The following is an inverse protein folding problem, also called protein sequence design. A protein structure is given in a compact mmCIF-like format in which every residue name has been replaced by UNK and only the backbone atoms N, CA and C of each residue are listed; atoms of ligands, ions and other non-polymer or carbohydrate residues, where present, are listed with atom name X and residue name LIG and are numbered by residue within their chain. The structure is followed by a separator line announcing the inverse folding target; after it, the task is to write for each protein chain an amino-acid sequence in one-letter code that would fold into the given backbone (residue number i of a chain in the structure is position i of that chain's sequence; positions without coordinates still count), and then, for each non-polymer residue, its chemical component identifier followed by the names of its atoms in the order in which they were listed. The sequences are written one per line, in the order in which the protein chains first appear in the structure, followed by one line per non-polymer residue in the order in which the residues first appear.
data_IF_211203719637
#
_entry.id   IF_211203719637
#
_cell.length_a   1.000
_cell.length_b   1.000
_cell.length_c   1.000
_cell.angle_alpha   90.00
_cell.angle_beta   90.00
_cell.angle_gamma   90.00
#
_symmetry.space_group_name_H-M   'P 1'
#
loop_
_entity.id
_entity.type
_entity.pdbx_description
1 polymer ?
#
# COMPACT_ATOMS: atom_id res chain seq x y z
N UNK A 1 -25.91 21.07 -17.06
CA UNK A 1 -26.84 20.17 -16.62
C UNK A 1 -26.57 19.04 -17.21
N UNK A 2 -26.22 18.21 -16.34
CA UNK A 2 -26.20 16.49 -16.82
C UNK A 2 -27.28 16.05 -16.65
N UNK A 3 -27.79 15.59 -17.58
CA UNK A 3 -29.62 15.24 -17.91
C UNK A 3 -29.40 14.25 -16.89
N UNK A 4 -30.28 13.64 -15.97
CA UNK A 4 -30.91 12.28 -15.88
C UNK A 4 -30.91 11.29 -16.41
N UNK A 5 -30.11 10.36 -16.47
CA UNK A 5 -30.09 8.89 -17.25
C UNK A 5 -31.62 8.22 -17.25
N UNK A 6 -32.19 7.89 -18.31
CA UNK A 6 -34.17 7.36 -17.73
C UNK A 6 -33.13 5.95 -17.16
N UNK A 7 -34.09 5.43 -16.45
CA UNK A 7 -34.31 4.06 -15.97
C UNK A 7 -33.50 3.04 -17.22
N UNK A 8 -34.29 2.79 -18.35
CA UNK A 8 -33.53 2.34 -19.49
C UNK A 8 -32.37 2.33 -19.60
N UNK A 9 -31.64 3.39 -20.01
CA UNK A 9 -29.90 3.72 -19.89
C UNK A 9 -29.21 3.46 -18.72
N UNK A 10 -29.80 3.35 -17.38
CA UNK A 10 -28.85 2.80 -16.50
C UNK A 10 -29.34 1.28 -16.72
N UNK A 11 -30.13 0.98 -16.96
CA UNK A 11 -30.56 -0.36 -17.22
C UNK A 11 -29.02 -1.15 -17.83
N UNK A 12 -29.41 -0.48 -19.42
CA UNK A 12 -28.53 -0.67 -20.01
C UNK A 12 -26.62 -0.62 -19.64
N UNK A 13 -26.27 0.39 -18.64
CA UNK A 13 -25.02 0.64 -18.51
C UNK A 13 -24.75 -0.22 -17.37
N UNK A 14 -25.88 -0.66 -16.88
CA UNK A 14 -25.33 -2.12 -15.66
C UNK A 14 -25.35 -3.23 -16.47
N UNK A 15 -26.04 -3.59 -17.49
CA UNK A 15 -25.57 -5.23 -17.93
C UNK A 15 -24.31 -4.91 -18.83
N UNK A 16 -24.06 -3.83 -19.35
CA UNK A 16 -22.63 -3.32 -19.64
C UNK A 16 -21.03 -3.80 -19.10
N UNK A 17 -21.51 -3.07 -18.03
CA UNK A 17 -20.56 -3.14 -16.56
C UNK A 17 -20.73 -4.77 -16.10
N UNK A 18 -21.66 -5.18 -15.89
CA UNK A 18 -21.65 -6.68 -15.67
C UNK A 18 -20.98 -7.29 -16.43
N UNK A 19 -21.02 -7.46 -18.02
CA UNK A 19 -20.20 -8.40 -18.98
C UNK A 19 -19.02 -8.23 -18.76
N UNK A 20 -18.21 -6.73 -18.63
CA UNK A 20 -16.95 -6.39 -18.40
C UNK A 20 -16.41 -6.77 -17.41
N UNK A 21 -17.12 -7.01 -16.21
CA UNK A 21 -16.71 -7.77 -15.05
C UNK A 21 -16.57 -9.12 -15.54
N UNK A 22 -16.99 -9.53 -15.92
CA UNK A 22 -17.44 -11.42 -16.40
C UNK A 22 -16.78 -11.56 -17.38
N UNK A 23 -16.21 -10.88 -18.26
CA UNK A 23 -15.21 -11.13 -19.13
C UNK A 23 -13.80 -10.80 -18.52
N UNK A 24 -13.37 -9.56 -17.92
CA UNK A 24 -12.00 -9.72 -16.81
C UNK A 24 -11.75 -10.83 -16.27
N UNK A 25 -13.04 -11.32 -15.04
CA UNK A 25 -12.78 -12.35 -14.19
C UNK A 25 -12.48 -13.66 -15.33
N UNK A 26 -13.49 -13.58 -16.23
CA UNK A 26 -12.83 -14.91 -16.96
C UNK A 26 -11.03 -14.79 -17.69
N UNK A 27 -10.72 -13.76 -17.84
CA UNK A 27 -8.99 -13.21 -17.85
C UNK A 27 -8.49 -13.82 -16.81
N UNK A 28 -8.44 -13.18 -15.31
CA UNK A 28 -7.89 -13.70 -13.95
C UNK A 28 -8.08 -15.29 -14.26
N UNK A 29 -9.22 -15.99 -14.25
CA UNK A 29 -9.51 -17.47 -14.87
C UNK A 29 -7.95 -18.00 -15.26
N UNK A 30 -8.19 -17.61 -16.46
CA UNK A 30 -7.03 -18.36 -17.76
C UNK A 30 -5.52 -17.77 -16.75
N UNK A 31 -5.34 -16.83 -16.39
CA UNK A 31 -4.34 -16.55 -15.47
C UNK A 31 -4.01 -17.39 -14.47
N UNK A 32 -4.76 -18.01 -13.57
CA UNK A 32 -5.04 -18.66 -12.68
C UNK A 32 -4.58 -20.06 -12.94
N UNK A 33 -4.91 -20.40 -14.22
CA UNK A 33 -4.83 -22.07 -14.66
C UNK A 33 -3.21 -22.09 -15.58
N UNK A 34 -2.80 -20.70 -15.68
CA UNK A 34 -1.52 -20.94 -16.30
C UNK A 34 -0.44 -20.42 -15.42
N UNK A 35 -0.94 -20.10 -14.13
CA UNK A 35 0.24 -20.10 -13.24
C UNK A 35 0.71 -21.58 -13.24
N UNK A 36 2.37 -21.20 -12.98
CA UNK A 36 3.51 -22.04 -12.52
C UNK A 36 3.72 -22.63 -11.39
N UNK A 37 3.88 -23.76 -11.37
CA UNK A 37 3.72 -24.53 -10.05
C UNK A 37 2.65 -25.39 -9.40
N UNK A 38 2.54 -26.76 -8.55
CA UNK A 38 1.25 -27.05 -7.97
C UNK A 38 0.04 -25.81 -7.70
N UNK A 39 -0.78 -25.64 -7.84
CA UNK A 39 -1.82 -24.97 -6.58
C UNK A 39 -1.80 -25.63 -5.61
N UNK A 40 -1.63 -24.78 -4.93
CA UNK A 40 -1.31 -24.68 -3.33
C UNK A 40 -2.86 -24.24 -3.37
N UNK A 41 -3.17 -25.33 -1.66
CA UNK A 41 -4.54 -25.20 -1.08
C UNK A 41 -5.05 -23.76 -0.81
N UNK A 42 -4.06 -22.91 -0.28
CA UNK A 42 -4.53 -21.38 -0.17
C UNK A 42 -4.74 -20.68 -1.31
N UNK A 43 -3.48 -20.43 -2.46
CA UNK A 43 -3.98 -20.55 -4.01
C UNK A 43 -4.81 -20.80 -4.05
N UNK A 44 -6.02 -22.34 -4.17
CA UNK A 44 -6.91 -22.20 -4.74
C UNK A 44 -8.11 -22.08 -3.56
N UNK A 45 -8.13 -21.78 -2.77
CA UNK A 45 -9.21 -20.94 -1.16
C UNK A 45 -9.25 -19.89 -1.76
N UNK A 46 -8.28 -19.07 -2.10
CA UNK A 46 -8.29 -17.14 -2.54
C UNK A 46 -9.33 -17.41 -4.40
N UNK A 47 -8.98 -18.29 -4.93
CA UNK A 47 -9.60 -17.91 -5.89
C UNK A 47 -11.48 -18.43 -5.36
N UNK A 48 -11.45 -19.22 -4.87
CA UNK A 48 -12.44 -19.55 -4.68
C UNK A 48 -13.44 -18.27 -4.02
N UNK A 49 -12.64 -17.57 -3.30
CA UNK A 49 -13.29 -16.30 -2.57
C UNK A 49 -13.21 -15.02 -3.54
N UNK A 50 -12.22 -15.69 -4.80
CA UNK A 50 -12.27 -14.39 -5.82
C UNK A 50 -13.42 -14.13 -6.29
N UNK A 51 -13.75 -15.24 -6.89
CA UNK A 51 -15.06 -15.72 -7.50
C UNK A 51 -16.35 -15.51 -6.83
N UNK A 52 -16.35 -15.81 -5.52
CA UNK A 52 -17.49 -15.06 -4.64
C UNK A 52 -17.51 -13.47 -4.20
N UNK A 53 -16.40 -12.83 -4.48
CA UNK A 53 -16.69 -11.13 -4.17
C UNK A 53 -16.70 -10.90 -5.23
N UNK A 54 -16.08 -11.56 -6.65
CA UNK A 54 -16.64 -10.97 -7.93
C UNK A 54 -16.02 -9.43 -8.04
N UNK A 55 -15.59 -8.45 -9.47
CA UNK A 55 -15.17 -7.19 -9.39
C UNK A 55 -16.20 -6.23 -9.24
N UNK A 56 -16.18 -5.66 -8.68
CA UNK A 56 -17.12 -4.34 -8.19
C UNK A 56 -18.12 -4.13 -9.51
N UNK A 57 -19.21 -3.78 -8.83
CA UNK A 57 -20.43 -3.47 -9.95
C UNK A 57 -20.37 -1.81 -9.83
N UNK A 58 -21.14 -1.30 -10.71
CA UNK A 58 -21.56 0.01 -11.18
C UNK A 58 -21.80 0.69 -9.49
N UNK A 59 -21.42 1.72 -8.80
CA UNK A 59 -21.70 2.26 -7.65
C UNK A 59 -21.15 1.47 -6.62
N UNK A 60 -20.22 0.64 -6.54
CA UNK A 60 -19.85 0.08 -5.47
C UNK A 60 -19.12 1.09 -4.24
N UNK A 61 -19.58 1.35 -3.27
CA UNK A 61 -19.40 2.08 -2.21
C UNK A 61 -17.71 2.30 -2.14
N UNK A 62 -16.82 0.92 -2.05
CA UNK A 62 -15.51 1.51 -1.96
C UNK A 62 -14.78 1.35 -2.75
N UNK A 63 -15.68 1.31 -4.26
CA UNK A 63 -14.43 1.75 -5.58
C UNK A 63 -15.83 3.01 -6.32
N UNK A 64 -16.18 3.98 -5.24
CA UNK A 64 -16.93 4.88 -6.40
C UNK A 64 -15.95 5.83 -6.77
N UNK A 65 -14.87 6.53 -6.01
CA UNK A 65 -13.77 6.91 -6.53
C UNK A 65 -12.62 7.10 -7.55
N UNK A 66 -12.46 5.37 -7.43
CA UNK A 66 -11.25 4.65 -8.13
C UNK A 66 -11.94 3.81 -8.90
N UNK A 67 -11.83 4.45 -10.42
CA UNK A 67 -12.46 3.50 -11.23
C UNK A 67 -11.72 2.19 -11.58
N UNK A 68 -12.21 1.45 -12.70
CA UNK A 68 -11.37 0.25 -12.70
C UNK A 68 -11.31 0.11 -14.23
N UNK A 69 -11.54 0.71 -15.04
CA UNK A 69 -11.80 1.14 -16.49
C UNK A 69 -11.25 0.40 -17.43
N UNK A 70 -9.88 0.93 -17.14
CA UNK A 70 -8.31 0.61 -17.58
C UNK A 70 -7.56 -1.01 -16.81
N UNK A 71 -8.05 -1.54 -15.86
CA UNK A 71 -8.28 -2.88 -15.41
C UNK A 71 -9.04 -4.10 -15.84
N UNK A 72 -10.18 -3.58 -16.27
CA UNK A 72 -11.23 -4.35 -16.77
C UNK A 72 -10.81 -4.79 -18.29
N UNK A 73 -10.44 -3.83 -18.41
CA UNK A 73 -10.32 -3.72 -19.92
C UNK A 73 -8.96 -4.38 -20.83
N UNK A 74 -8.49 -4.69 -19.79
CA UNK A 74 -6.69 -4.74 -19.89
C UNK A 74 -6.55 -6.36 -19.92
N UNK A 75 -5.40 -7.13 -21.04
CA UNK A 75 -5.06 -8.38 -21.38
C UNK A 75 -4.08 -8.90 -20.16
N UNK A 76 -3.75 -9.63 -19.36
CA UNK A 76 -2.79 -10.07 -18.51
C UNK A 76 -2.03 -11.00 -18.56
N UNK A 77 -0.97 -11.04 -18.77
CA UNK A 77 -0.04 -12.26 -18.72
C UNK A 77 1.38 -12.45 -17.58
N UNK A 78 1.38 -13.82 -17.21
CA UNK A 78 3.14 -13.40 -16.30
C UNK A 78 3.93 -12.98 -17.07
N UNK A 79 4.79 -12.28 -15.83
CA UNK A 79 6.34 -11.41 -17.04
C UNK A 79 7.01 -12.68 -16.28
N UNK A 80 8.14 -12.57 -17.05
CA UNK A 80 9.73 -13.52 -16.68
C UNK A 80 10.64 -12.70 -17.33
N UNK A 81 11.35 -11.73 -16.37
CA UNK A 81 12.37 -10.82 -16.91
C UNK A 81 13.57 -11.71 -15.78
N UNK A 82 14.39 -11.88 -17.21
CA UNK A 82 15.75 -11.89 -16.64
C UNK A 82 16.62 -10.49 -15.86
N UNK A 83 17.23 -10.66 -15.18
CA UNK A 83 17.50 -9.17 -14.65
C UNK A 83 19.34 -9.66 -13.70
N UNK A 84 20.22 -8.85 -14.09
CA UNK A 84 21.32 -8.67 -13.40
C UNK A 84 21.60 -8.09 -12.26
N UNK A 85 22.91 -8.16 -11.53
CA UNK A 85 23.00 -7.45 -10.70
C UNK A 85 23.20 -6.15 -10.56
N UNK A 86 23.94 -5.67 -11.76
CA UNK A 86 24.08 -4.24 -11.98
C UNK A 86 22.84 -3.48 -12.28
N UNK A 87 21.80 -3.76 -12.85
CA UNK A 87 20.46 -3.75 -12.90
C UNK A 87 19.89 -3.15 -11.78
N UNK A 88 19.60 -4.26 -11.37
CA UNK A 88 18.94 -4.42 -9.87
C UNK A 88 19.48 -3.54 -8.72
N UNK A 89 20.99 -2.97 -8.63
CA UNK A 89 21.59 -2.41 -8.31
C UNK A 89 21.46 -0.85 -8.13
N UNK A 90 21.07 -0.49 -9.63
CA UNK A 90 20.31 0.56 -10.03
C UNK A 90 18.82 0.77 -9.46
N UNK A 91 18.21 -0.16 -9.55
CA UNK A 91 16.88 -0.05 -8.71
C UNK A 91 16.51 0.38 -7.56
N UNK A 92 17.93 -0.72 -6.54
CA UNK A 92 17.61 -0.58 -5.08
C UNK A 92 18.01 0.98 -4.41
N UNK A 93 17.29 0.86 -3.00
CA UNK A 93 17.84 1.79 -2.51
C UNK A 93 18.96 1.46 -1.79
N UNK A 94 19.67 2.78 -1.53
CA UNK A 94 21.25 2.49 -1.41
C UNK A 94 21.40 2.75 0.57
N UNK A 95 21.45 1.28 0.94
CA UNK A 95 20.67 0.70 2.66
C UNK A 95 21.83 -0.06 2.41
N UNK A 96 22.36 -0.51 3.76
CA UNK A 96 22.58 -1.95 4.26
C UNK A 96 21.40 -2.82 4.56
N UNK A 97 20.99 -3.47 4.38
CA UNK A 97 20.13 -4.37 4.98
C UNK A 97 20.25 -5.85 4.41
N UNK A 98 19.20 -6.59 5.16
CA UNK A 98 19.03 -8.42 4.53
C UNK A 98 18.16 -8.16 3.46
N UNK A 99 18.35 -8.33 2.03
CA UNK A 99 17.81 -8.29 1.16
C UNK A 99 16.81 -9.19 0.45
N UNK A 100 16.02 -9.22 0.23
CA UNK A 100 15.02 -9.93 -0.49
C UNK A 100 14.75 -9.52 -1.54
N UNK A 101 15.10 -10.17 -2.95
CA UNK A 101 14.79 -9.70 -4.28
C UNK A 101 13.69 -10.44 -4.75
N UNK A 102 12.35 -9.97 -5.48
CA UNK A 102 11.45 -10.71 -6.46
C UNK A 102 11.84 -10.12 -7.56
N UNK A 103 11.58 -10.48 -8.87
CA UNK A 103 11.52 -10.28 -10.01
C UNK A 103 10.41 -10.99 -10.61
N UNK A 104 9.76 -9.62 -10.52
CA UNK A 104 7.88 -10.05 -11.54
C UNK A 104 7.54 -11.41 -10.49
N UNK A 105 7.64 -11.35 -9.26
CA UNK A 105 6.55 -12.20 -7.79
C UNK A 105 7.50 -13.42 -8.22
N UNK A 106 8.68 -13.18 -8.54
CA UNK A 106 9.55 -14.65 -8.60
C UNK A 106 10.92 -14.39 -7.95
N UNK A 107 11.10 -15.30 -6.67
CA UNK A 107 12.45 -14.94 -5.90
C UNK A 107 13.60 -15.02 -6.52
N UNK A 108 14.57 -14.21 -6.55
CA UNK A 108 15.66 -14.27 -7.27
C UNK A 108 17.11 -14.73 -6.35
N UNK A 109 17.51 -16.07 -5.98
CA UNK A 109 18.41 -16.30 -4.54
C UNK A 109 19.77 -15.45 -5.46
N UNK A 110 20.09 -15.31 -6.40
CA UNK A 110 21.11 -14.63 -6.71
C UNK A 110 21.23 -13.18 -6.40
N UNK A 111 20.47 -12.49 -6.67
CA UNK A 111 20.03 -11.28 -6.35
C UNK A 111 19.63 -11.06 -4.73
N UNK A 112 19.16 -11.82 -4.08
CA UNK A 112 18.73 -12.02 -2.09
C UNK A 112 20.66 -11.93 -1.45
N UNK A 113 20.46 -11.67 -0.83
CA UNK A 113 21.40 -11.56 0.67
C UNK A 113 21.67 -12.99 0.97
N UNK A 114 22.74 -13.74 0.87
CA UNK A 114 23.00 -15.01 1.22
C UNK A 114 22.74 -15.22 3.11
N UNK A 115 23.24 -14.20 3.90
CA UNK A 115 23.20 -14.07 4.82
C UNK A 115 21.72 -12.90 5.32
N UNK A 116 20.76 -14.06 5.86
CA UNK A 116 19.73 -13.24 6.80
C UNK A 116 19.54 -12.47 8.21
N UNK A 117 20.70 -12.99 8.53
CA UNK A 117 20.51 -12.20 10.00
C UNK A 117 19.85 -13.39 10.68
N UNK A 118 19.00 -12.98 11.65
CA UNK A 118 17.87 -13.61 12.17
C UNK A 118 16.76 -13.89 11.80
N UNK A 119 16.55 -13.99 10.72
CA UNK A 119 15.27 -14.33 9.71
C UNK A 119 15.23 -15.09 9.35
N UNK A 120 14.48 -16.09 9.45
CA UNK A 120 14.43 -17.62 9.05
C UNK A 120 13.28 -17.67 7.78
N UNK A 121 14.14 -17.49 6.43
CA UNK A 121 13.27 -17.34 5.29
C UNK A 121 12.94 -18.52 4.85
N UNK A 122 11.73 -19.02 4.29
CA UNK A 122 11.19 -19.96 2.95
C UNK A 122 10.15 -19.80 2.33
N UNK A 123 10.13 -20.33 1.57
CA UNK A 123 8.93 -20.06 0.21
C UNK A 123 7.46 -20.90 0.64
N UNK A 124 6.66 -20.33 0.62
CA UNK A 124 5.36 -21.39 1.46
C UNK A 124 5.31 -22.87 0.45
N UNK A 125 5.26 -23.79 1.68
CA UNK A 125 4.49 -25.28 1.49
C UNK A 125 3.13 -25.02 0.44
N UNK A 126 3.16 -26.05 -0.40
CA UNK A 126 2.21 -26.15 -1.36
C UNK A 126 0.99 -26.53 -0.09
N UNK A 127 1.40 -26.86 1.28
CA UNK A 127 -0.35 -27.62 1.95
C UNK A 127 -0.47 -26.26 3.05
N UNK A 128 0.48 -25.37 2.79
CA UNK A 128 0.46 -24.47 4.07
C UNK A 128 -0.75 -23.33 4.16
N UNK A 129 -1.33 -22.74 4.55
CA UNK A 129 -2.25 -22.00 4.52
C UNK A 129 -1.57 -20.56 5.74
N UNK A 130 -1.87 -19.66 4.91
CA UNK A 130 -2.16 -18.14 5.60
C UNK A 130 -2.75 -17.90 6.19
N UNK A 131 -2.67 -16.70 7.05
CA UNK A 131 -4.04 -16.20 8.16
C UNK A 131 -5.26 -15.57 6.99
N UNK A 132 -6.17 -15.38 7.28
CA UNK A 132 -7.52 -15.11 6.85
C UNK A 132 -7.39 -13.58 6.70
N UNK A 133 -7.58 -12.85 5.61
CA UNK A 133 -7.75 -11.38 5.15
C UNK A 133 -8.55 -10.68 6.86
N UNK A 134 -7.90 -9.61 6.88
CA UNK A 134 -9.09 -9.04 7.91
C UNK A 134 -10.10 -7.93 7.18
N UNK A 135 -9.85 -7.68 5.97
CA UNK A 135 -11.07 -6.81 5.25
C UNK A 135 -11.11 -7.71 4.25
N UNK A 136 -11.79 -8.20 3.46
CA UNK A 136 -11.92 -9.12 2.15
C UNK A 136 -12.22 -8.50 0.71
N UNK A 137 -11.21 -8.51 -0.11
CA UNK A 137 -11.18 -7.51 -1.17
C UNK A 137 -11.32 -8.34 -2.34
N UNK A 138 -11.43 -8.31 -3.58
CA UNK A 138 -11.34 -8.53 -4.97
C UNK A 138 -9.42 -8.78 -5.25
N UNK A 139 -9.25 -7.83 -5.22
CA UNK A 139 -7.59 -7.52 -5.93
C UNK A 139 -6.54 -8.39 -4.80
N UNK A 140 -7.05 -8.25 -3.48
CA UNK A 140 -6.08 -8.91 -2.26
C UNK A 140 -6.13 -10.51 -2.33
N UNK A 141 -7.68 -11.13 -2.92
CA UNK A 141 -7.70 -12.75 -3.68
C UNK A 141 -7.16 -12.66 -4.66
N UNK A 142 -6.93 -11.57 -5.82
CA UNK A 142 -6.42 -12.24 -6.61
C UNK A 142 -5.08 -12.41 -6.60
N UNK A 143 -4.50 -11.32 -6.06
CA UNK A 143 -3.01 -11.26 -5.67
C UNK A 143 -2.50 -12.78 -5.00
N UNK A 144 -3.49 -13.19 -3.39
CA UNK A 144 -3.38 -14.44 -2.93
C UNK A 144 -3.28 -15.67 -3.75
N UNK A 145 -4.43 -15.43 -4.49
CA UNK A 145 -4.68 -17.03 -6.16
C UNK A 145 -3.13 -16.98 -7.08
N UNK A 146 -3.07 -15.82 -7.69
CA UNK A 146 -1.81 -15.49 -8.43
C UNK A 146 -0.57 -15.57 -8.28
N UNK A 147 -0.22 -15.17 -6.94
CA UNK A 147 1.48 -14.95 -6.30
C UNK A 147 1.92 -16.56 -6.88
N UNK A 148 3.19 -16.26 -7.54
CA UNK A 148 3.62 -17.61 -7.52
C UNK A 148 4.54 -18.53 -6.53
N UNK A 149 5.16 -17.53 -5.58
CA UNK A 149 6.29 -18.21 -4.48
C UNK A 149 6.10 -16.90 -3.20
N UNK A 150 5.08 -17.02 -2.81
CA UNK A 150 4.48 -17.11 -1.54
C UNK A 150 6.03 -16.90 -0.45
N UNK A 151 6.26 -15.94 0.07
CA UNK A 151 7.47 -15.60 1.04
C UNK A 151 7.19 -15.73 2.48
N UNK A 152 7.37 -16.51 3.26
CA UNK A 152 7.75 -16.68 4.78
C UNK A 152 8.69 -16.47 5.40
N UNK A 153 8.71 -15.52 6.45
CA UNK A 153 9.55 -14.85 7.59
C UNK A 153 9.27 -15.25 8.62
N UNK A 154 10.18 -15.84 9.21
CA UNK A 154 10.25 -15.30 10.71
C UNK A 154 11.06 -14.78 11.16
N UNK A 155 10.95 -14.01 12.49
CA UNK A 155 11.72 -13.74 13.45
C UNK A 155 11.33 -14.24 14.98
N UNK A 156 12.40 -15.15 15.46
CA UNK A 156 12.21 -15.72 16.89
C UNK A 156 11.82 -15.17 17.30
N UNK A 157 11.36 -14.74 18.91
CA UNK A 157 11.33 -14.80 20.33
C UNK A 157 13.12 -13.85 21.17
N UNK A 158 12.65 -12.97 21.09
CA UNK A 158 14.14 -12.12 22.33
C UNK A 158 15.01 -12.00 21.02
N UNK A 159 14.93 -12.14 19.38
CA UNK A 159 15.78 -11.42 18.64
C UNK A 159 15.45 -10.16 18.22
N UNK A 160 16.68 -9.42 17.89
CA UNK A 160 16.57 -8.11 17.65
C UNK A 160 17.28 -8.07 16.33
N UNK A 161 16.81 -7.72 15.20
CA UNK A 161 17.51 -7.53 13.61
C UNK A 161 18.48 -6.21 13.78
N UNK A 162 19.69 -6.65 13.64
CA UNK A 162 20.55 -5.55 13.62
C UNK A 162 20.20 -4.08 12.05
N UNK A 163 19.73 -5.05 11.04
CA UNK A 163 19.54 -4.10 10.06
C UNK A 163 18.03 -4.30 9.40
N UNK A 164 17.39 -3.66 8.57
CA UNK A 164 16.24 -3.95 8.29
C UNK A 164 16.61 -4.85 7.28
N UNK A 165 14.91 -5.37 7.38
CA UNK A 165 14.83 -6.43 6.23
C UNK A 165 14.42 -5.45 5.20
N UNK A 166 14.76 -5.79 3.90
CA UNK A 166 14.48 -5.32 2.32
C UNK A 166 14.03 -5.96 2.01
N UNK A 167 12.47 -6.19 1.24
CA UNK A 167 11.56 -6.46 0.20
C UNK A 167 11.88 -5.68 -1.10
N UNK A 168 12.20 -5.79 -2.15
CA UNK A 168 12.64 -5.55 -2.98
C UNK A 168 12.30 -6.05 -4.44
N UNK A 169 10.88 -5.47 -4.88
CA UNK A 169 9.88 -6.10 -5.75
C UNK A 169 10.52 -5.25 -7.18
N UNK A 170 10.65 -5.92 -8.06
CA UNK A 170 10.89 -5.36 -9.23
C UNK A 170 10.01 -5.91 -10.38
N UNK A 171 8.99 -4.78 -10.74
CA UNK A 171 7.98 -5.11 -12.21
C UNK A 171 8.65 -4.75 -13.35
N UNK A 172 8.36 -5.64 -14.29
CA UNK A 172 8.63 -5.72 -16.10
C UNK A 172 7.16 -5.31 -16.44
N UNK A 173 7.85 -4.17 -17.18
CA UNK A 173 6.61 -4.17 -17.90
C UNK A 173 6.31 -4.31 -19.61
N UNK A 174 5.08 -4.42 -20.18
CA UNK A 174 5.74 -5.36 -21.76
C UNK A 174 4.65 -4.11 -22.71
N UNK A 175 5.14 -4.09 -23.99
CA UNK A 175 4.55 -3.26 -25.15
C UNK A 175 3.43 -3.89 -25.90
N UNK A 176 2.90 -3.16 -26.00
CA UNK A 176 1.10 -4.23 -26.84
C UNK A 176 0.02 -4.14 -25.80
N UNK A 177 -0.86 -5.06 -27.11
CA UNK A 177 -2.54 -5.00 -25.85
C UNK A 177 -2.09 -6.27 -24.68
N UNK A 178 -1.05 -6.42 -24.30
CA UNK A 178 -1.19 -7.71 -23.21
C UNK A 178 -0.12 -6.97 -22.20
N UNK A 179 -0.72 -6.96 -21.16
CA UNK A 179 0.39 -6.22 -20.25
C UNK A 179 1.04 -7.19 -19.09
N UNK A 180 2.15 -6.91 -18.85
CA UNK A 180 2.78 -8.20 -18.11
C UNK A 180 2.30 -7.74 -16.09
N UNK A 181 2.24 -8.96 -15.76
CA UNK A 181 1.26 -8.89 -14.64
C UNK A 181 2.55 -9.52 -13.56
N UNK A 182 3.03 -9.06 -12.30
CA UNK A 182 3.83 -9.35 -10.71
C UNK A 182 2.58 -9.42 -9.83
N UNK A 183 2.95 -10.71 -9.14
CA UNK A 183 1.92 -11.30 -7.89
C UNK A 183 3.03 -11.16 -6.81
N UNK A 184 3.00 -10.29 -5.71
CA UNK A 184 4.41 -10.38 -4.81
C UNK A 184 3.59 -10.61 -3.48
N UNK A 185 3.83 -11.62 -2.58
CA UNK A 185 3.01 -12.00 -1.37
C UNK A 185 3.98 -12.42 -0.69
N UNK A 186 4.21 -12.04 0.54
CA UNK A 186 5.22 -12.46 2.01
C UNK A 186 3.65 -12.51 3.64
N UNK A 187 4.29 -13.32 4.12
CA UNK A 187 4.22 -13.27 5.36
C UNK A 187 4.99 -13.02 6.31
N UNK A 188 4.82 -12.16 7.76
CA UNK A 188 5.96 -12.12 8.37
C UNK A 188 5.47 -12.51 9.98
N UNK A 189 5.85 -13.30 10.92
CA UNK A 189 6.06 -13.35 11.89
C UNK A 189 6.46 -12.90 12.38
N UNK A 190 6.65 -11.97 14.10
CA UNK A 190 7.22 -11.59 14.84
C UNK A 190 6.90 -12.29 16.20
N UNK A 191 7.65 -13.52 17.11
CA UNK A 191 7.32 -13.74 18.09
C UNK A 191 7.98 -12.76 19.47
N UNK A 192 7.67 -13.15 20.36
CA UNK A 192 7.31 -12.47 21.34
C UNK A 192 9.07 -11.42 21.85
N UNK A 193 9.02 -10.29 22.26
CA UNK A 193 10.17 -10.01 22.69
C UNK A 193 10.98 -9.49 21.60
N UNK A 194 10.47 -9.46 20.16
CA UNK A 194 11.54 -9.56 18.97
C UNK A 194 11.38 -7.87 18.70
N UNK A 195 12.31 -7.51 17.87
CA UNK A 195 12.21 -6.22 17.25
C UNK A 195 13.11 -6.51 15.44
N UNK A 196 12.24 -5.83 14.83
CA UNK A 196 12.51 -5.88 13.44
C UNK A 196 12.04 -4.10 12.83
N UNK A 197 12.36 -3.57 11.77
CA UNK A 197 12.48 -2.90 10.78
C UNK A 197 12.54 -3.63 9.34
N UNK A 198 11.12 -3.34 8.52
CA UNK A 198 10.83 -3.63 7.13
C UNK A 198 10.86 -3.01 6.30
N UNK A 199 11.45 -2.77 5.10
CA UNK A 199 10.38 -2.33 3.92
C UNK A 199 10.19 -2.97 2.58
N UNK A 200 9.44 -2.69 2.25
CA UNK A 200 8.81 -2.68 1.11
C UNK A 200 8.84 -1.72 0.24
N UNK A 201 9.41 -2.77 -1.09
CA UNK A 201 10.00 -1.64 -2.14
C UNK A 201 9.51 -1.98 -3.49
N UNK A 202 8.68 -1.19 -3.96
CA UNK A 202 8.16 -1.52 -5.50
C UNK A 202 8.84 -0.95 -6.77
N UNK A 203 9.31 -1.34 -7.36
CA UNK A 203 10.09 -0.19 -8.90
C UNK A 203 9.74 -1.12 -10.22
N UNK A 204 9.50 -0.12 -11.07
CA UNK A 204 9.20 -0.90 -12.44
C UNK A 204 10.82 -0.73 -13.04
N UNK A 205 11.05 -1.87 -13.37
CA UNK A 205 12.28 -2.36 -14.34
C UNK A 205 12.46 -1.27 -15.72
N UNK A 206 11.30 -1.25 -16.21
CA UNK A 206 11.39 -0.22 -17.60
C UNK A 206 9.92 0.45 -17.64
N UNK A 207 9.86 1.79 -18.53
CA UNK A 207 8.81 2.42 -18.62
C UNK A 207 7.40 1.89 -19.28
N UNK A 208 7.30 0.91 -19.01
CA UNK A 208 6.12 0.22 -19.72
C UNK A 208 5.02 0.00 -18.96
N UNK A 209 3.90 -0.41 -19.52
CA UNK A 209 2.86 -0.94 -18.59
C UNK A 209 2.87 -1.82 -17.81
N UNK A 210 2.79 -2.28 -16.68
CA UNK A 210 2.39 -3.32 -15.90
C UNK A 210 1.55 -3.36 -14.71
N UNK A 211 0.82 -4.46 -14.36
CA UNK A 211 0.15 -4.48 -13.53
C UNK A 211 0.82 -4.94 -11.89
N UNK A 212 0.79 -4.45 -10.75
CA UNK A 212 1.05 -5.27 -9.66
C UNK A 212 0.71 -5.56 -8.67
N UNK A 213 0.03 -6.74 -8.43
CA UNK A 213 -0.77 -7.07 -6.82
C UNK A 213 0.73 -7.25 -5.49
N UNK A 214 0.09 -6.74 -4.77
CA UNK A 214 1.28 -6.92 -3.55
C UNK A 214 0.34 -7.04 -1.93
N UNK A 215 0.96 -8.47 -1.34
CA UNK A 215 0.09 -8.36 -0.16
C UNK A 215 1.00 -9.02 0.62
N UNK A 216 1.19 -8.20 1.76
CA UNK A 216 2.15 -8.19 2.94
C UNK A 216 0.91 -8.86 4.45
N UNK A 217 1.37 -9.78 5.28
CA UNK A 217 0.48 -10.18 6.56
C UNK A 217 1.73 -10.46 7.57
N UNK A 218 1.48 -9.40 8.71
CA UNK A 218 2.49 -9.74 9.82
C UNK A 218 1.41 -9.82 11.06
N UNK A 219 2.35 -10.91 11.84
CA UNK A 219 1.41 -11.00 13.08
C UNK A 219 2.62 -10.59 14.22
N UNK A 220 2.37 -9.40 14.71
CA UNK A 220 3.31 -8.97 15.89
C UNK A 220 3.30 -9.51 17.24
N UNK A 221 4.10 -10.66 17.77
CA UNK A 221 3.66 -10.93 18.91
C UNK A 221 3.74 -10.10 20.05
N UNK A 222 3.45 -10.76 21.60
CA UNK A 222 3.69 -10.03 22.38
C UNK A 222 5.20 -9.45 23.34
N UNK A 223 4.88 -7.41 23.09
CA UNK A 223 6.12 -7.14 23.63
C UNK A 223 7.05 -6.74 22.39
N UNK A 224 6.56 -7.16 21.04
CA UNK A 224 7.63 -7.05 20.06
C UNK A 224 7.48 -5.59 19.75
N UNK A 225 8.12 -5.09 18.77
CA UNK A 225 8.81 -3.81 18.32
C UNK A 225 8.92 -3.85 16.76
N UNK A 226 7.52 -3.60 15.48
CA UNK A 226 7.44 -3.81 13.97
C UNK A 226 7.55 -2.53 13.73
N UNK A 227 8.59 -2.00 12.78
CA UNK A 227 8.64 -1.07 12.08
C UNK A 227 8.41 -1.49 10.43
N UNK A 228 7.35 -0.51 9.92
CA UNK A 228 7.54 -1.01 8.45
C UNK A 228 7.54 0.39 7.20
N UNK A 229 8.17 0.24 6.35
CA UNK A 229 7.63 1.51 5.65
C UNK A 229 8.07 0.93 3.88
N UNK A 230 6.74 1.10 3.45
CA UNK A 230 6.16 0.87 1.95
C UNK A 230 7.01 2.45 0.87
N UNK A 231 7.56 1.73 0.05
CA UNK A 231 8.04 3.12 -1.09
C UNK A 231 7.29 2.15 -2.25
N UNK A 232 6.24 2.83 -3.20
CA UNK A 232 5.57 2.66 -4.41
C UNK A 232 6.29 3.78 -4.99
N UNK A 233 7.60 3.09 -5.71
CA UNK A 233 7.82 3.90 -6.58
C UNK A 233 7.97 3.84 -7.81
N UNK A 234 7.21 2.76 -8.74
CA UNK A 234 6.40 2.35 -9.91
C UNK A 234 6.07 3.60 -10.92
N UNK A 235 6.63 3.39 -11.97
CA UNK A 235 6.50 4.66 -13.30
C UNK A 235 4.96 4.95 -13.81
N UNK A 236 4.64 5.57 -14.41
CA UNK A 236 3.03 6.46 -14.42
C UNK A 236 2.84 5.72 -15.40
N UNK A 237 2.80 4.34 -15.81
CA UNK A 237 1.37 3.81 -16.43
C UNK A 237 1.57 2.28 -15.81
N UNK A 238 1.91 2.14 -14.70
CA UNK A 238 2.05 1.36 -13.83
C UNK A 238 0.30 0.81 -13.00
N UNK A 239 -0.04 -0.08 -12.84
CA UNK A 239 -1.46 -0.21 -12.29
C UNK A 239 -1.14 -1.42 -10.79
N UNK A 240 -0.82 -0.26 -9.62
CA UNK A 240 -0.80 -1.19 -8.54
C UNK A 240 -1.72 -1.68 -7.45
N UNK A 241 -2.00 -2.50 -6.98
CA UNK A 241 -3.59 -2.93 -5.94
C UNK A 241 -2.51 -3.47 -4.91
N UNK A 242 -2.18 -3.06 -3.59
CA UNK A 242 -1.49 -3.82 -2.60
C UNK A 242 -2.00 -3.85 -1.32
N UNK A 243 -2.22 -4.66 -0.48
CA UNK A 243 -3.30 -4.99 0.81
C UNK A 243 -2.02 -5.73 1.97
N UNK A 244 -1.82 -4.88 2.90
CA UNK A 244 -0.79 -4.94 4.08
C UNK A 244 -2.18 -5.80 5.40
N UNK A 245 -2.20 -6.25 6.18
CA UNK A 245 -2.78 -6.81 7.38
C UNK A 245 -1.72 -6.99 8.69
N UNK A 246 -1.95 -6.28 9.48
CA UNK A 246 -1.06 -6.42 10.68
C UNK A 246 -2.04 -6.56 12.00
N UNK A 247 -1.53 -7.74 12.74
CA UNK A 247 -2.01 -8.20 13.88
C UNK A 247 -1.11 -7.90 15.14
N UNK A 248 -1.82 -6.93 16.07
CA UNK A 248 -1.06 -6.16 16.97
C UNK A 248 -0.78 -6.98 18.46
N UNK A 249 0.35 -7.79 19.01
CA UNK A 249 0.09 -8.42 20.47
C UNK A 249 -0.10 -7.64 21.20
N UNK A 250 -0.26 -8.00 22.67
CA UNK A 250 -0.02 -7.22 23.91
C UNK A 250 0.92 -6.51 24.22
N UNK A 251 1.16 -5.12 24.53
CA UNK A 251 2.41 -4.29 24.98
C UNK A 251 3.04 -3.94 23.76
N UNK A 252 2.53 -4.17 22.36
CA UNK A 252 3.50 -4.64 21.38
C UNK A 252 3.32 -2.73 20.93
N UNK A 253 5.11 -2.55 20.02
CA UNK A 253 4.90 -1.41 19.45
C UNK A 253 4.57 -1.29 17.83
N UNK A 254 3.56 -0.75 17.26
CA UNK A 254 3.81 -0.73 15.90
C UNK A 254 3.95 0.45 15.00
N UNK A 255 4.61 1.11 13.94
CA UNK A 255 5.01 1.97 13.08
C UNK A 255 5.11 1.72 11.70
N UNK A 256 3.52 1.64 11.16
CA UNK A 256 3.54 1.34 8.96
C UNK A 256 3.21 2.97 8.80
N UNK A 257 4.13 2.83 7.56
CA UNK A 257 4.25 3.96 7.06
C UNK A 257 4.51 3.91 5.14
N UNK A 258 3.49 4.39 4.71
CA UNK A 258 3.48 4.26 3.00
C UNK A 258 3.98 5.75 1.94
N UNK A 259 4.68 5.34 0.99
CA UNK A 259 5.29 6.77 0.27
C UNK A 259 4.56 5.90 -0.84
N UNK A 260 3.57 6.55 -1.31
CA UNK A 260 3.01 6.28 -2.46
C UNK A 260 2.84 7.34 -4.00
N UNK A 261 3.80 7.36 -4.01
CA UNK A 261 5.09 8.29 -4.58
C UNK A 261 4.96 7.90 -6.94
N UNK A 262 4.09 6.82 -7.25
CA UNK A 262 3.94 6.87 -8.94
C UNK A 262 2.88 5.27 -9.09
N UNK A 263 2.60 5.73 -10.15
CA UNK A 263 1.50 4.23 -11.19
C UNK A 263 0.66 5.39 -11.38
N UNK A 264 -0.16 5.02 -12.64
CA UNK A 264 -1.31 5.68 -13.05
C UNK A 264 -2.86 5.18 -12.57
N UNK A 265 -2.66 3.87 -11.63
CA UNK A 265 -3.82 3.74 -10.72
C UNK A 265 -3.21 3.07 -9.77
N UNK A 266 -3.10 3.60 -8.21
CA UNK A 266 -2.36 3.23 -7.57
C UNK A 266 -3.32 2.74 -6.10
N UNK A 267 -4.16 1.90 -5.73
CA UNK A 267 -4.34 1.21 -4.40
C UNK A 267 -4.02 0.61 -3.47
N UNK A 268 -3.18 0.94 -2.13
CA UNK A 268 -2.78 0.80 -0.58
C UNK A 268 -3.93 0.66 0.02
N UNK A 269 -4.61 -0.65 0.37
CA UNK A 269 -5.10 -1.01 1.60
C UNK A 269 -3.88 -1.35 2.81
N UNK A 270 -3.98 -0.95 3.95
CA UNK A 270 -3.51 -1.22 5.73
C UNK A 270 -4.84 -1.49 6.38
N UNK A 271 -4.84 -2.82 6.61
CA UNK A 271 -5.64 -3.11 7.90
C UNK A 271 -4.70 -3.37 9.13
N UNK A 272 -5.49 -2.96 10.06
CA UNK A 272 -4.78 -3.74 11.59
C UNK A 272 -5.72 -4.21 12.32
N UNK A 273 -5.38 -5.09 13.17
CA UNK A 273 -6.57 -5.73 14.29
C UNK A 273 -5.43 -5.70 15.59
N UNK A 274 -6.00 -5.02 16.95
CA UNK A 274 -5.02 -4.83 18.32
C UNK A 274 -5.92 -6.14 18.80
N UNK A 275 -5.53 -6.66 19.10
CA UNK A 275 -5.93 -8.02 19.92
C UNK A 275 -5.21 -8.39 21.12
N UNK A 276 -3.89 -7.30 21.80
CA UNK A 276 -3.89 -7.52 22.79
C UNK A 276 -3.99 -6.14 23.23
N UNK A 277 -3.71 -6.25 24.96
CA UNK A 277 -3.81 -4.98 25.25
C UNK A 277 -2.87 -4.14 25.48
N UNK A 278 -2.95 -3.26 26.20
CA UNK A 278 -1.69 -1.66 25.22
C UNK A 278 -0.93 -1.93 24.34
N UNK A 279 -1.37 -2.41 23.34
CA UNK A 279 -0.77 -2.35 21.59
C UNK A 279 -1.12 -0.43 21.29
N UNK A 280 0.38 -0.38 20.77
CA UNK A 280 0.29 1.09 20.49
C UNK A 280 0.82 0.76 18.65
N UNK A 281 -0.26 1.59 17.81
CA UNK A 281 -0.11 1.70 16.12
C UNK A 281 -0.03 3.03 15.69
N UNK A 282 0.87 2.95 15.03
CA UNK A 282 1.15 4.50 14.05
C UNK A 282 0.80 4.05 12.91
N UNK A 283 -0.01 4.91 12.16
CA UNK A 283 -0.18 4.54 10.69
C UNK A 283 0.01 6.17 9.82
N UNK A 284 0.62 5.34 8.81
CA UNK A 284 1.51 6.84 7.98
C UNK A 284 1.02 6.64 6.96
N UNK A 285 0.60 7.56 5.86
CA UNK A 285 0.83 7.59 4.15
C UNK A 285 0.84 8.78 3.71
N UNK A 286 1.77 9.29 2.61
CA UNK A 286 2.29 10.14 1.57
C UNK A 286 2.01 9.72 0.38
N UNK A 287 1.02 10.51 -0.43
CA UNK A 287 0.67 10.80 -1.71
C UNK A 287 0.98 11.80 -2.15
N UNK A 288 1.92 11.04 -3.45
CA UNK A 288 1.97 12.40 -4.59
C UNK A 288 1.42 12.17 -5.61
N UNK A 289 -0.04 12.18 -6.17
CA UNK A 289 -0.47 11.93 -7.38
C UNK A 289 0.09 13.16 -8.12
N UNK A 290 0.28 12.98 -9.38
CA UNK A 290 0.78 14.24 -10.57
C UNK A 290 -0.15 13.97 -12.12
N UNK A 291 0.07 14.73 -12.65
CA UNK A 291 -0.58 14.19 -14.29
C UNK A 291 -2.13 14.03 -13.88
N UNK A 292 -2.24 13.06 -14.33
CA UNK A 292 -4.18 12.12 -14.74
C UNK A 292 -3.82 11.27 -13.78
N UNK A 293 -2.99 10.96 -12.36
CA UNK A 293 -2.37 9.74 -11.97
C UNK A 293 -3.37 9.69 -10.75
N UNK A 294 -3.97 8.35 -10.20
CA UNK A 294 -5.02 8.31 -9.22
C UNK A 294 -4.43 7.62 -8.36
N UNK A 295 -4.33 8.18 -6.99
CA UNK A 295 -3.18 7.32 -5.47
C UNK A 295 -4.67 7.15 -4.95
N UNK A 296 -5.18 6.53 -4.44
CA UNK A 296 -6.25 5.76 -3.50
C UNK A 296 -5.77 4.49 -2.22
N UNK A 297 -5.52 5.58 -1.11
CA UNK A 297 -4.74 5.22 0.38
C UNK A 297 -6.16 4.82 1.37
N UNK A 298 -6.33 3.28 1.95
CA UNK A 298 -7.16 2.72 2.65
C UNK A 298 -6.71 2.49 3.86
N UNK A 299 -7.32 2.67 5.01
CA UNK A 299 -6.86 1.67 6.43
C UNK A 299 -8.14 1.62 7.07
N UNK A 300 -8.40 0.38 7.41
CA UNK A 300 -8.95 -0.18 8.22
C UNK A 300 -8.38 -0.35 9.69
N UNK A 301 -8.51 0.12 10.79
CA UNK A 301 -8.04 -0.24 12.01
C UNK A 301 -9.26 -0.50 13.42
N UNK A 302 -8.92 -2.01 13.79
CA UNK A 302 -9.66 -2.33 14.37
C UNK A 302 -9.10 -2.26 15.86
N UNK A 303 -9.91 -1.97 17.27
CA UNK A 303 -9.56 -2.06 18.49
C UNK A 303 -10.42 -3.38 18.96
N UNK A 304 -9.88 -4.31 19.56
CA UNK A 304 -10.97 -5.28 19.57
C UNK A 304 -10.69 -5.79 21.08
N UNK A 305 -9.53 -4.91 22.12
CA UNK A 305 -9.28 -5.04 23.53
C UNK A 305 -9.07 -3.87 24.17
N UNK A 306 -9.42 -3.47 25.35
CA UNK A 306 -9.16 -1.94 25.87
C UNK A 306 -7.38 -1.60 25.74
N UNK A 307 -7.34 -0.61 26.16
CA UNK A 307 -6.08 -0.29 26.92
C UNK A 307 -5.24 0.31 25.78
N UNK A 308 -5.43 0.21 24.18
CA UNK A 308 -4.71 0.78 23.10
C UNK A 308 -4.72 2.13 22.54
N UNK A 309 -4.25 2.36 22.07
CA UNK A 309 -3.39 3.42 21.33
C UNK A 309 -3.29 3.33 20.19
N UNK A 310 -3.84 4.11 18.86
CA UNK A 310 -3.36 4.49 17.57
C UNK A 310 -3.28 5.78 17.54
N UNK A 311 -2.45 6.18 16.74
CA UNK A 311 -2.54 7.30 15.66
C UNK A 311 -2.34 7.33 14.61
N UNK A 312 -2.75 7.90 13.46
CA UNK A 312 -2.78 8.06 12.17
C UNK A 312 -2.67 9.06 11.39
N UNK A 313 -1.71 9.49 10.67
CA UNK A 313 -1.20 10.74 9.59
C UNK A 313 -1.31 10.58 8.32
N UNK A 314 -2.53 11.04 7.43
CA UNK A 314 -2.54 10.84 6.18
C UNK A 314 -2.46 12.26 5.63
N UNK A 315 -0.88 12.56 4.46
CA UNK A 315 -0.75 13.53 3.74
C UNK A 315 -0.94 13.38 2.34
N UNK A 316 -1.25 14.26 1.87
CA UNK A 316 -1.83 14.38 -0.01
C UNK A 316 -1.18 15.58 -0.58
N UNK A 317 -0.93 15.48 -1.66
CA UNK A 317 0.20 16.52 -2.42
C UNK A 317 -0.52 16.07 -3.44
N UNK A 318 -1.81 17.13 -4.37
CA UNK A 318 -2.17 16.83 -5.83
C UNK A 318 -1.83 17.53 -6.36
N UNK A 319 -1.56 17.15 -7.57
CA UNK A 319 -0.36 18.21 -8.56
C UNK A 319 -1.34 18.25 -9.89
N UNK A 320 -1.20 18.74 -10.45
CA UNK A 320 -1.96 19.18 -12.13
C UNK A 320 -3.23 18.63 -12.10
N UNK A 321 -4.06 17.97 -12.96
CA UNK A 321 -5.26 17.08 -13.12
C UNK A 321 -5.42 15.76 -11.77
N UNK A 322 -3.95 15.23 -10.87
CA UNK A 322 -4.36 14.29 -10.26
C UNK A 322 -5.53 14.08 -9.58
N UNK A 323 -5.72 12.81 -9.27
CA UNK A 323 -6.71 12.31 -7.86
C UNK A 323 -6.27 11.50 -6.63
N UNK A 324 -6.23 12.41 -5.57
CA UNK A 324 -6.40 11.17 -4.47
C UNK A 324 -7.48 10.69 -3.55
N UNK A 325 -7.61 9.99 -2.84
CA UNK A 325 -8.44 9.16 -2.35
C UNK A 325 -7.96 8.80 -1.09
N UNK A 326 -8.58 9.21 -0.18
CA UNK A 326 -8.59 8.82 1.62
C UNK A 326 -9.31 8.08 1.70
N UNK A 327 -9.59 6.67 2.57
CA UNK A 327 -10.59 6.47 3.26
C UNK A 327 -10.28 6.08 3.94
N UNK A 328 -10.34 6.38 5.48
CA UNK A 328 -9.89 5.72 7.01
C UNK A 328 -10.87 5.05 7.57
N UNK A 329 -11.18 3.91 8.36
CA UNK A 329 -12.23 3.13 8.90
C UNK A 329 -11.60 2.79 10.35
N UNK A 330 -12.37 3.14 11.74
CA UNK A 330 -11.49 2.91 12.77
C UNK A 330 -12.69 2.61 13.12
N UNK A 331 -12.61 0.87 13.99
CA UNK A 331 -13.49 0.47 14.79
C UNK A 331 -13.49 -0.26 16.16
N UNK A 332 -14.05 0.45 17.42
CA UNK A 332 -14.12 -0.03 18.34
C UNK A 332 -14.90 -1.01 18.69
N UNK A 333 -14.69 -2.08 19.10
CA UNK A 333 -15.07 -3.41 19.94
C UNK A 333 -15.90 -2.34 21.14
N UNK A 334 -17.25 -3.67 21.75
CA UNK A 334 -17.71 -3.41 23.13
C UNK A 334 -16.72 -3.11 23.88
N UNK A 335 -15.68 -3.99 24.16
CA UNK A 335 -15.00 -4.52 25.65
C UNK A 335 -13.66 -3.43 25.28
N UNK A 336 -13.13 -2.52 23.83
CA UNK A 336 -12.11 -1.92 23.86
C UNK A 336 -11.75 -0.95 24.32
N UNK A 337 -12.27 -0.92 26.26
CA UNK A 337 -12.78 0.63 26.65
C UNK A 337 -10.82 0.99 27.22
N UNK A 338 -11.36 2.02 27.13
CA UNK A 338 -10.01 3.52 27.27
C UNK A 338 -8.97 2.98 26.05
N UNK A 339 -9.48 2.93 25.13
CA UNK A 339 -8.87 3.23 23.67
C UNK A 339 -8.41 5.17 23.44
N UNK A 340 -7.87 5.39 23.29
CA UNK A 340 -7.12 6.55 22.59
C UNK A 340 -6.87 6.11 21.12
N UNK A 341 -7.65 7.07 20.28
CA UNK A 341 -7.51 6.88 18.56
C UNK A 341 -7.72 8.25 18.19
N UNK A 342 -6.69 8.67 17.42
CA UNK A 342 -6.87 9.96 16.50
C UNK A 342 -6.51 9.69 14.84
N UNK A 343 -7.12 9.98 13.96
CA UNK A 343 -6.87 10.12 13.07
C UNK A 343 -6.55 11.66 12.12
N UNK A 344 -5.20 12.04 11.41
CA UNK A 344 -5.57 13.20 10.70
C UNK A 344 -5.19 13.11 9.32
N UNK A 345 -6.03 13.56 8.35
CA UNK A 345 -5.60 13.66 6.91
C UNK A 345 -5.69 15.29 6.70
N UNK A 346 -4.22 15.55 6.04
CA UNK A 346 -3.80 16.71 5.90
C UNK A 346 -3.77 17.03 3.99
N UNK A 347 -4.36 17.67 3.55
CA UNK A 347 -3.72 18.09 1.97
C UNK A 347 -3.58 19.39 1.32
N UNK A 348 -3.03 19.04 0.55
CA UNK A 348 -2.68 20.30 -0.15
C UNK A 348 -2.71 20.08 -1.55
N UNK A 349 -3.50 21.05 -2.21
CA UNK A 349 -3.51 21.26 -3.47
C UNK A 349 -2.94 22.17 -4.30
N UNK A 350 -2.15 21.59 -5.41
CA UNK A 350 -1.39 22.24 -6.37
C UNK A 350 -1.77 22.19 -7.63
N UNK A 351 -2.53 21.62 -8.10
CA UNK A 351 -3.17 21.52 -9.41
C UNK A 351 -4.30 22.21 -9.25
N UNK A 352 -4.97 23.21 -10.42
CA UNK A 352 -6.33 23.83 -10.53
C UNK A 352 -7.15 23.10 -10.73
N UNK A 353 -6.83 21.34 -11.49
CA UNK A 353 -7.72 20.25 -11.76
C UNK A 353 -7.40 19.09 -10.79
N UNK A 354 -6.89 19.47 -9.36
CA UNK A 354 -6.70 17.83 -8.75
C UNK A 354 -7.76 18.11 -8.01
N UNK A 355 -7.84 16.83 -8.02
CA UNK A 355 -9.47 16.17 -6.97
C UNK A 355 -9.00 15.39 -5.75
N UNK A 356 -9.43 15.83 -4.61
CA UNK A 356 -9.23 14.96 -3.43
C UNK A 356 -10.72 14.59 -2.54
N UNK A 357 -10.52 13.08 -2.82
CA UNK A 357 -11.85 12.75 -2.17
C UNK A 357 -11.38 12.02 -0.59
N UNK A 358 -11.62 12.46 0.38
CA UNK A 358 -11.40 11.94 1.58
C UNK A 358 -12.80 11.55 2.68
N UNK A 359 -12.49 10.74 3.01
CA UNK A 359 -13.83 10.19 3.82
C UNK A 359 -12.76 8.83 5.45
N UNK A 360 -13.11 9.70 6.34
CA UNK A 360 -12.73 9.14 7.74
C UNK A 360 -13.78 8.90 8.01
N UNK A 361 -14.30 7.54 9.04
CA UNK A 361 -15.40 7.16 9.08
C UNK A 361 -15.01 6.42 10.50
N UNK A 362 -15.69 6.34 11.90
CA UNK A 362 -15.47 5.93 13.10
C UNK A 362 -17.17 4.94 13.09
N UNK A 363 -16.59 3.58 13.88
CA UNK A 363 -17.58 2.96 14.66
C UNK A 363 -17.23 2.64 15.81
N UNK A 364 -17.47 3.12 16.94
CA UNK A 364 -17.48 3.04 18.55
C UNK A 364 -18.81 2.44 18.75
N UNK A 365 -18.22 1.47 19.65
CA UNK A 365 -19.25 0.79 20.19
C UNK A 365 -18.90 0.29 21.69
N UNK A 366 -17.75 1.47 21.91
CA UNK A 366 -17.36 1.11 23.93
C UNK A 366 -17.68 2.72 24.29
N UNK A 367 -18.08 3.09 25.63
CA UNK A 367 -18.39 4.23 25.91
C UNK A 367 -17.42 5.29 26.63
N UNK A 368 -15.99 4.18 27.06
CA UNK A 368 -15.56 4.90 27.91
C UNK A 368 -13.66 4.84 27.18
N UNK A 369 -13.80 5.58 25.54
CA UNK A 369 -12.81 6.06 25.21
C UNK A 369 -12.78 7.59 24.37
N UNK A 370 -11.24 7.84 23.51
CA UNK A 370 -11.11 8.96 23.25
C UNK A 370 -10.84 8.91 21.87
N UNK A 371 -12.35 9.21 21.00
CA UNK A 371 -11.83 9.07 19.49
C UNK A 371 -11.95 9.91 18.84
N UNK A 372 -11.18 10.35 17.73
CA UNK A 372 -11.30 11.06 16.51
C UNK A 372 -10.65 11.38 15.64
N UNK A 373 -11.58 12.20 14.53
CA UNK A 373 -10.97 12.38 13.54
C UNK A 373 -10.80 13.79 12.79
N UNK A 374 -9.61 14.20 12.30
CA UNK A 374 -9.67 15.37 11.35
C UNK A 374 -9.25 15.22 10.16
N UNK A 375 -10.04 16.15 9.34
CA UNK A 375 -9.72 16.42 7.78
C UNK A 375 -9.53 17.32 8.00
N UNK A 376 -8.19 18.13 6.73
CA UNK A 376 -8.31 19.57 6.10
C UNK A 376 -8.05 19.42 4.84
N UNK A 377 -8.32 19.78 3.58
CA UNK A 377 -7.89 20.81 2.58
C UNK A 377 -7.55 21.97 2.07
N UNK A 378 -6.29 22.02 1.62
CA UNK A 378 -6.49 23.27 1.36
C UNK A 378 -5.12 23.85 0.48
N UNK A 379 -5.15 24.89 -0.10
CA UNK A 379 -3.79 25.45 -0.79
C UNK A 379 -2.72 25.88 0.04
N UNK A 380 -1.80 26.36 -0.45
CA UNK A 380 -0.82 26.65 0.27
C UNK A 380 -0.71 28.54 0.58
N UNK A 381 -0.95 28.50 1.71
CA UNK A 381 -0.86 30.27 2.62
C UNK A 381 -0.38 30.88 1.91
N UNK A 382 -0.75 31.98 1.52
CA UNK A 382 -0.11 33.37 0.80
C UNK A 382 0.62 34.13 2.14
N UNK A 383 0.06 34.17 2.99
CA UNK A 383 1.17 34.65 4.47
C UNK A 383 2.30 34.27 4.76
N UNK A 384 2.14 32.81 4.51
CA UNK A 384 3.57 32.10 4.83
C UNK A 384 4.27 32.43 3.02
N UNK A 385 3.90 32.44 1.90
CA UNK A 385 4.48 32.69 0.90
C UNK A 385 4.75 34.00 0.96
N UNK A 386 4.37 34.99 1.66
CA UNK A 386 4.75 36.44 1.43
C UNK A 386 6.00 36.43 2.54
N UNK A 387 6.20 35.95 3.81
CA UNK A 387 6.85 35.44 4.32
C UNK A 387 8.07 35.18 4.12
N UNK A 388 8.36 33.98 3.30
CA UNK A 388 9.51 33.68 2.84
C UNK A 388 9.64 34.45 1.92
N UNK A 389 9.44 35.18 1.46
CA UNK A 389 9.74 36.15 -0.34
C UNK A 389 10.21 37.52 0.92
N UNK A 390 9.58 37.60 2.00
CA UNK A 390 10.18 39.18 2.49
C UNK A 390 11.58 38.47 2.90
N UNK A 391 11.41 37.77 3.44
CA UNK A 391 13.52 37.37 3.61
C UNK A 391 14.43 37.09 2.37
N UNK A 392 13.57 37.41 1.57
CA UNK A 392 14.91 37.06 0.42
C UNK A 392 14.55 36.52 -0.84
N UNK A 393 13.79 35.28 -0.07
CA UNK A 393 13.86 33.98 -0.72
C UNK A 393 12.78 33.81 -2.51
N UNK A 394 13.35 33.34 -3.06
CA UNK A 394 12.81 33.72 -4.62
C UNK A 394 11.39 32.75 -4.58
N UNK A 395 9.88 33.45 -4.86
CA UNK A 395 8.78 32.88 -5.01
C UNK A 395 8.64 31.55 -5.37
N UNK A 396 9.81 31.19 -6.03
CA UNK A 396 9.81 29.43 -6.47
C UNK A 396 10.28 28.69 -5.71
N UNK A 397 11.60 29.38 -4.72
CA UNK A 397 12.05 28.32 -3.69
C UNK A 397 11.38 28.67 -2.45
N UNK A 398 10.24 29.67 -2.60
CA UNK A 398 9.94 29.43 -0.83
C UNK A 398 8.61 28.82 -1.48
N UNK A 399 7.65 28.34 -2.67
CA UNK A 399 6.55 27.60 -2.76
C UNK A 399 7.27 26.27 -2.55
N UNK A 400 8.69 25.60 -2.90
CA UNK A 400 9.32 24.55 -2.96
C UNK A 400 9.66 24.03 -1.27
N UNK A 401 9.83 25.34 -0.73
CA UNK A 401 10.38 24.57 0.55
C UNK A 401 8.95 24.66 1.41
N UNK A 402 7.86 25.61 1.47
CA UNK A 402 6.97 24.36 1.54
C UNK A 402 6.27 23.02 1.43
N UNK A 403 6.12 23.09 0.21
CA UNK A 403 5.77 21.75 -0.53
C UNK A 403 6.65 20.72 0.20
N UNK A 404 7.69 20.70 0.21
CA UNK A 404 9.08 19.41 0.67
C UNK A 404 8.68 19.37 2.43
N UNK A 405 8.35 20.64 3.14
CA UNK A 405 8.67 20.50 4.50
C UNK A 405 7.05 19.94 4.87
N UNK A 406 5.90 20.50 4.34
CA UNK A 406 4.77 19.45 4.38
C UNK A 406 4.86 18.24 4.49
N UNK A 407 5.64 17.53 3.00
CA UNK A 407 6.11 16.07 2.89
C UNK A 407 6.80 15.54 4.06
N UNK A 408 8.01 16.22 4.45
CA UNK A 408 8.52 15.83 5.24
C UNK A 408 8.94 15.15 6.89
N UNK A 409 8.02 15.99 7.11
CA UNK A 409 6.88 16.05 8.19
C UNK A 409 6.60 13.87 8.82
N UNK A 410 6.42 13.49 7.36
CA UNK A 410 5.93 11.59 7.97
C UNK A 410 7.66 11.39 7.80
N UNK A 411 8.60 11.90 7.30
CA UNK A 411 10.01 10.93 7.32
C UNK A 411 10.69 11.22 8.64
N UNK A 412 10.07 12.23 9.44
CA UNK A 412 10.45 12.27 10.81
C UNK A 412 9.93 11.23 11.74
N UNK A 413 9.63 10.12 11.59
CA UNK A 413 9.25 8.95 12.07
C UNK A 413 10.27 7.51 11.67
N UNK A 414 11.03 7.87 10.85
CA UNK A 414 12.15 7.06 10.23
C UNK A 414 13.60 7.66 10.75
N UNK A 415 13.46 6.07 12.16
CA UNK A 415 14.96 6.15 12.59
C UNK A 415 16.47 6.19 11.71
N UNK A 416 16.12 5.36 10.87
CA UNK A 416 17.23 4.68 9.68
C UNK A 416 17.52 5.65 8.95
N UNK A 417 18.80 6.63 9.33
CA UNK A 417 19.34 7.75 8.26
C UNK A 417 19.07 7.28 6.83
N UNK A 418 19.93 6.27 6.35
CA UNK A 418 20.12 6.02 5.15
C UNK A 418 19.08 5.88 4.70
N UNK A 419 18.21 4.93 5.13
CA UNK A 419 16.32 5.18 4.73
C UNK A 419 15.80 6.69 4.52
N UNK A 420 15.95 7.13 5.71
CA UNK A 420 15.51 8.44 5.64
C UNK A 420 15.74 9.37 4.88
N UNK A 421 17.42 9.43 3.94
CA UNK A 421 17.94 9.98 3.11
C UNK A 421 17.17 9.33 1.91
N UNK A 422 17.00 8.09 1.55
CA UNK A 422 16.69 7.34 0.63
C UNK A 422 15.16 8.01 0.08
N UNK A 423 14.69 7.62 1.14
CA UNK A 423 12.98 8.42 0.97
C UNK A 423 12.71 9.84 0.78
N UNK A 424 13.29 10.69 0.89
CA UNK A 424 13.37 12.24 1.31
C UNK A 424 13.93 12.19 -0.17
N UNK A 425 14.70 11.81 -0.89
CA UNK A 425 15.54 11.86 -2.25
C UNK A 425 14.59 11.13 -3.53
N UNK A 426 13.72 10.37 -3.43
CA UNK A 426 12.07 9.84 -3.97
C UNK A 426 11.54 11.32 -3.94
N UNK A 427 11.08 11.72 -2.40
CA UNK A 427 10.15 12.94 -2.21
C UNK A 427 10.72 13.71 -3.43
N UNK A 428 11.87 14.06 -3.18
CA UNK A 428 11.87 16.02 -3.86
C UNK A 428 12.62 15.40 -5.21
N UNK A 429 12.89 14.11 -5.98
CA UNK A 429 12.53 13.26 -7.09
C UNK A 429 11.54 14.07 -8.15
N UNK A 430 10.26 13.34 -7.00
CA UNK A 430 9.03 13.52 -7.55
C UNK A 430 8.25 14.72 -7.42
N UNK A 431 8.83 15.74 -6.33
CA UNK A 431 8.43 17.23 -6.47
C UNK A 431 9.19 17.96 -7.20
N UNK A 432 10.54 17.74 -7.99
CA UNK A 432 11.32 18.61 -8.58
C UNK A 432 10.65 19.38 -9.95
N UNK A 433 9.62 19.23 -9.94
CA UNK A 433 9.03 20.24 -11.60
C UNK A 433 7.85 20.61 -10.91
N UNK A 434 7.73 20.86 -9.50
CA UNK A 434 6.67 21.83 -9.32
C UNK A 434 7.20 23.36 -8.70
#
# INVERSE_FOLDING_TARGET
MAGLLTNSERAGKRAQVAALNEQAMARFATLFEQRSGAKSHHAAAHWEKAKQVGLPVFRHEDWHYTPLHSVLNTHYRFAEQDLDEKACEALALPIDAYRIVLVDGRYSSTLSSIDMGPFQVALLDSQDMLPDAVNSEIFLHLTESLAQQPIVIHLGANQIAQKPLYLLNISSGSDGDTVNTSQYRYHITLDANSKAQVIEHFVSFNDKAHFTGGRLTVEVGDNAQYQHFKLNNENNVAQHFAHNDIVVGRDSQVLSSSFLLGGALTRHHTSAQLMGENGHFSLNSLLLPKDSEIVDTRTYLEHNVGQCESRQLHKVIAMDGSKAVFNGMIKVAPNALKTDDQMSNHTLLLGDKAEVDTKPQLEIYADDVKCGHGATVGRIDDEQLFYLRSRGIDGKAAKHMIIIAFAAELTESIENEELKQAVMANIRQRLAEV
#
